data_IF_308116007108
#
_entry.id   IF_308116007108
#
_cell.length_a   1.000
_cell.length_b   1.000
_cell.length_c   1.000
_cell.angle_alpha   90.00
_cell.angle_beta   90.00
_cell.angle_gamma   90.00
#
_symmetry.space_group_name_H-M   'P 1'
#
loop_
_entity.id
_entity.type
_entity.pdbx_description
1 polymer ?
#
# COMPACT_ATOMS: atom_id res chain seq x y z
N UNK A 1 -20.98 -5.70 2.34
CA UNK A 1 -21.99 -4.65 1.52
C UNK A 1 -22.13 -3.59 2.26
N UNK A 2 -22.39 -2.94 1.67
CA UNK A 2 -22.34 -0.60 1.58
C UNK A 2 -23.36 -0.86 3.43
N UNK A 3 -23.13 -0.24 4.43
CA UNK A 3 -23.70 0.23 5.40
C UNK A 3 -23.72 1.61 6.04
N UNK A 4 -25.10 2.07 5.82
CA UNK A 4 -25.26 3.52 6.31
C UNK A 4 -24.82 4.38 7.80
N UNK A 5 -24.19 3.46 8.26
CA UNK A 5 -24.10 3.94 9.71
C UNK A 5 -22.36 4.51 9.41
N UNK A 6 -21.92 5.73 10.10
CA UNK A 6 -20.99 6.37 10.43
C UNK A 6 -20.83 8.19 9.57
N UNK A 7 -22.41 7.78 8.53
CA UNK A 7 -22.44 9.17 7.94
C UNK A 7 -23.31 9.91 8.54
N UNK A 8 -22.70 11.75 8.53
CA UNK A 8 -23.17 12.84 8.79
C UNK A 8 -24.77 13.06 8.09
N UNK A 9 -25.03 12.51 7.40
CA UNK A 9 -26.11 12.72 6.55
C UNK A 9 -26.49 12.27 4.86
N UNK A 10 -27.56 11.44 4.60
CA UNK A 10 -28.03 10.39 3.73
C UNK A 10 -27.05 11.30 2.27
N UNK A 11 -27.42 12.76 1.93
CA UNK A 11 -26.43 13.03 1.09
C UNK A 11 -25.11 12.95 1.65
N UNK A 12 -24.58 12.90 2.33
CA UNK A 12 -23.17 12.68 2.46
C UNK A 12 -22.64 11.10 1.68
N UNK A 13 -23.76 10.59 2.26
CA UNK A 13 -23.55 8.66 2.33
C UNK A 13 -23.93 8.63 0.64
N UNK A 14 -24.94 9.28 0.06
CA UNK A 14 -24.71 9.03 -1.45
C UNK A 14 -23.29 9.63 -2.29
N UNK A 15 -23.24 10.59 -1.54
CA UNK A 15 -21.79 11.44 -2.02
C UNK A 15 -20.74 10.47 -2.06
N UNK A 16 -20.61 9.70 -0.81
CA UNK A 16 -19.57 9.02 -1.04
C UNK A 16 -19.19 7.25 -1.25
N UNK A 17 -20.68 7.04 -1.55
CA UNK A 17 -20.82 6.13 -2.16
C UNK A 17 -20.75 5.69 -3.85
N UNK A 18 -21.09 7.23 -4.75
CA UNK A 18 -20.78 7.59 -5.81
C UNK A 18 -18.99 7.60 -6.20
N UNK A 19 -18.65 8.65 -5.04
CA UNK A 19 -16.64 8.69 -4.91
C UNK A 19 -16.56 7.26 -4.45
N UNK A 20 -16.48 6.33 -3.59
CA UNK A 20 -16.30 4.94 -3.98
C UNK A 20 -16.39 4.03 -5.50
N UNK A 21 -17.99 3.84 -6.08
CA UNK A 21 -17.68 3.64 -7.50
C UNK A 21 -16.70 4.40 -8.17
N UNK A 22 -16.97 5.68 -8.40
CA UNK A 22 -15.85 6.44 -9.39
C UNK A 22 -14.09 5.84 -9.23
N UNK A 23 -14.01 5.72 -8.06
CA UNK A 23 -12.45 5.12 -7.73
C UNK A 23 -12.40 3.76 -7.97
N UNK A 24 -12.93 3.23 -7.53
CA UNK A 24 -13.28 1.38 -8.51
C UNK A 24 -12.93 0.98 -9.26
N UNK A 25 -14.00 2.09 -10.63
CA UNK A 25 -13.85 2.35 -12.10
C UNK A 25 -12.23 2.58 -12.69
N UNK A 26 -11.72 3.75 -11.67
CA UNK A 26 -10.11 4.14 -12.46
C UNK A 26 -9.31 2.91 -11.93
N UNK A 27 -9.63 2.37 -10.42
CA UNK A 27 -8.99 1.60 -10.43
C UNK A 27 -8.48 0.18 -11.15
N UNK A 28 -9.93 -0.18 -11.61
CA UNK A 28 -9.83 -0.93 -12.48
C UNK A 28 -9.16 -0.38 -14.01
N UNK A 29 -9.60 0.22 -14.46
CA UNK A 29 -8.94 0.93 -15.82
C UNK A 29 -7.74 0.80 -15.55
N UNK A 30 -6.82 1.25 -14.68
CA UNK A 30 -5.62 1.54 -14.39
C UNK A 30 -4.99 0.32 -14.35
N UNK A 31 -5.39 -1.00 -13.32
CA UNK A 31 -4.69 -2.51 -13.34
C UNK A 31 -4.68 -2.74 -14.75
N UNK A 32 -6.10 -2.71 -15.53
CA UNK A 32 -6.20 -3.40 -17.01
C UNK A 32 -4.92 -2.85 -17.51
N UNK A 33 -4.44 -1.62 -17.68
CA UNK A 33 -3.16 -1.02 -18.53
C UNK A 33 -1.85 -1.72 -18.24
N UNK A 34 -1.67 -2.53 -16.68
CA UNK A 34 -0.62 -2.20 -16.14
C UNK A 34 -0.30 -4.03 -17.03
N UNK A 35 1.14 -3.77 -17.43
CA UNK A 35 1.96 -4.87 -18.09
C UNK A 35 2.50 -6.01 -16.86
N UNK A 36 2.53 -6.05 -15.80
CA UNK A 36 3.10 -6.78 -15.00
C UNK A 36 1.98 -6.99 -13.71
N UNK A 37 1.59 -8.57 -13.61
CA UNK A 37 0.89 -8.75 -12.28
C UNK A 37 1.87 -8.22 -10.90
N UNK A 38 1.42 -8.32 -9.87
CA UNK A 38 2.07 -7.98 -8.59
C UNK A 38 2.54 -9.09 -8.05
N UNK A 39 3.45 -9.24 -7.90
CA UNK A 39 4.30 -10.59 -6.87
C UNK A 39 3.89 -10.59 -6.10
N UNK A 40 3.31 -9.98 -5.10
CA UNK A 40 2.58 -9.97 -3.85
C UNK A 40 1.28 -9.21 -3.69
N UNK A 41 -0.11 -9.40 -3.31
CA UNK A 41 -1.25 -8.86 -2.87
C UNK A 41 -1.65 -9.75 -1.57
N UNK A 42 -2.27 -8.63 -0.75
CA UNK A 42 -2.27 -8.41 1.28
C UNK A 42 -1.46 -9.66 1.53
N UNK A 43 0.47 -9.54 1.74
CA UNK A 43 0.73 -10.40 2.36
C UNK A 43 1.20 -10.09 3.80
N UNK A 44 0.66 -11.31 4.02
CA UNK A 44 0.91 -11.12 5.63
C UNK A 44 2.58 -11.10 6.36
N UNK A 45 2.76 -10.78 7.06
CA UNK A 45 4.42 -10.40 7.61
C UNK A 45 4.72 -10.81 9.45
N UNK A 46 5.24 -11.16 9.83
CA UNK A 46 5.59 -11.60 11.00
C UNK A 46 6.70 -11.59 11.74
N UNK A 47 7.95 -10.78 12.46
CA UNK A 47 9.08 -11.45 12.79
C UNK A 47 9.23 -10.71 13.76
N UNK A 48 10.35 -11.11 14.53
CA UNK A 48 11.02 -10.67 15.98
C UNK A 48 11.40 -9.13 15.97
N UNK A 49 11.21 -8.09 17.31
CA UNK A 49 12.01 -7.55 16.79
C UNK A 49 12.74 -7.08 18.59
N UNK A 50 13.92 -7.15 18.83
CA UNK A 50 14.04 -7.89 20.18
C UNK A 50 12.82 -8.10 21.31
N UNK A 51 12.71 -7.45 22.22
CA UNK A 51 11.48 -8.09 22.86
C UNK A 51 9.95 -7.87 22.52
N UNK A 52 9.50 -7.53 21.71
CA UNK A 52 8.54 -7.25 20.49
C UNK A 52 7.98 -8.26 19.29
N UNK A 53 7.27 -8.57 18.65
CA UNK A 53 6.61 -8.93 17.80
C UNK A 53 6.16 -7.96 16.94
N UNK A 54 6.57 -7.45 15.49
CA UNK A 54 6.37 -7.25 14.21
C UNK A 54 5.17 -7.58 13.57
N UNK A 55 4.14 -7.74 13.41
CA UNK A 55 3.08 -8.25 11.85
C UNK A 55 2.16 -7.04 11.34
N UNK A 56 2.12 -7.34 10.60
CA UNK A 56 0.70 -6.45 9.79
C UNK A 56 0.91 -7.45 8.59
N UNK A 57 0.30 -6.26 7.18
CA UNK A 57 -0.51 -7.16 6.45
C UNK A 57 0.50 -5.71 5.08
N UNK A 58 1.05 -6.48 4.33
CA UNK A 58 1.61 -5.04 2.70
C UNK A 58 0.14 -5.42 2.12
N UNK A 59 -0.24 -4.37 1.45
CA UNK A 59 -1.49 -4.42 0.60
C UNK A 59 -0.66 -5.68 -1.10
N UNK A 60 0.07 -4.12 -1.16
CA UNK A 60 0.85 -5.05 -2.54
C UNK A 60 2.46 -4.79 -2.94
N UNK A 61 2.70 -5.71 -3.10
CA UNK A 61 4.39 -6.01 -3.31
C UNK A 61 4.56 -6.35 -4.86
N UNK A 62 5.63 -5.07 -5.88
CA UNK A 62 5.87 -5.31 -6.96
C UNK A 62 7.41 -6.07 -7.14
N UNK A 63 7.90 -7.00 -7.35
CA UNK A 63 9.40 -6.67 -7.79
C UNK A 63 9.44 -7.17 -9.35
N UNK A 64 10.40 -6.48 -9.78
CA UNK A 64 11.07 -6.15 -11.28
C UNK A 64 12.56 -5.92 -11.39
N UNK A 65 13.27 -6.93 -12.32
CA UNK A 65 14.62 -6.59 -12.45
C UNK A 65 15.64 -6.64 -10.93
N UNK A 66 14.67 -6.88 -9.72
CA UNK A 66 15.24 -7.38 -8.40
C UNK A 66 15.19 -5.58 -8.06
N UNK A 67 14.31 -5.02 -8.54
CA UNK A 67 13.79 -3.98 -7.86
C UNK A 67 12.18 -4.02 -6.53
N UNK A 68 12.13 -3.61 -5.82
CA UNK A 68 11.02 -3.89 -5.04
C UNK A 68 10.43 -2.91 -4.73
N UNK A 69 8.98 -2.67 -4.86
CA UNK A 69 8.16 -1.70 -4.65
C UNK A 69 6.94 -1.73 -3.87
N UNK A 70 7.12 -1.51 -2.78
CA UNK A 70 5.92 -1.90 -1.89
C UNK A 70 4.90 -0.54 -1.54
N UNK A 71 3.78 -1.06 -1.75
CA UNK A 71 2.66 -0.22 -2.83
C UNK A 71 1.33 0.04 -1.71
N UNK A 72 0.97 0.44 -0.38
CA UNK A 72 0.30 1.26 0.38
C UNK A 72 -0.83 2.15 -0.55
N UNK A 73 -2.40 1.45 -0.76
CA UNK A 73 -3.34 2.22 -1.28
C UNK A 73 -3.89 2.77 -0.20
N UNK A 74 -4.30 4.31 -0.43
CA UNK A 74 -4.95 5.06 0.14
C UNK A 74 -6.46 5.46 0.19
N UNK A 75 -7.40 5.45 -0.09
CA UNK A 75 -8.51 6.10 -0.64
C UNK A 75 -9.10 7.64 0.01
N UNK A 76 -7.96 7.69 0.57
CA UNK A 76 -7.80 9.54 1.10
C UNK A 76 -7.49 10.83 0.12
N UNK A 77 -8.50 11.65 -0.43
CA UNK A 77 -8.20 12.95 -1.45
C UNK A 77 -6.80 13.58 -1.28
N UNK A 78 -5.38 12.97 -0.88
CA UNK A 78 -4.64 13.73 -1.17
C UNK A 78 -4.25 15.00 -2.29
N UNK A 79 -4.80 15.67 -2.44
CA UNK A 79 -5.03 16.38 -3.55
C UNK A 79 -3.50 16.95 -4.03
N UNK A 80 -2.28 16.60 -4.07
CA UNK A 80 -1.50 16.70 -4.81
C UNK A 80 -0.12 16.47 -3.91
N UNK A 81 0.55 15.42 -5.69
CA UNK A 81 2.24 14.55 -5.75
C UNK A 81 2.91 15.22 -4.80
N UNK A 82 2.82 16.52 -4.82
CA UNK A 82 4.23 16.96 -4.06
C UNK A 82 4.11 17.21 -2.64
N UNK A 83 3.33 16.80 -2.13
CA UNK A 83 2.78 16.90 -0.52
C UNK A 83 2.85 14.97 -0.33
N UNK A 84 2.71 14.32 -1.74
CA UNK A 84 3.09 12.79 -0.75
C UNK A 84 4.67 12.44 -0.60
N UNK A 85 5.57 12.55 -1.78
CA UNK A 85 6.53 12.26 -1.34
C UNK A 85 7.33 12.82 0.11
N UNK A 86 6.95 13.66 0.08
CA UNK A 86 7.54 14.18 2.04
C UNK A 86 6.93 14.12 3.22
N UNK A 87 5.47 13.33 2.66
CA UNK A 87 4.71 12.30 3.79
C UNK A 87 5.41 10.93 3.82
N UNK A 88 5.78 10.31 2.42
CA UNK A 88 6.34 9.18 2.56
C UNK A 88 7.52 8.79 3.14
N UNK A 89 8.30 9.99 3.08
CA UNK A 89 9.46 9.80 4.22
C UNK A 89 9.20 9.94 5.66
N UNK A 90 7.90 10.28 5.77
CA UNK A 90 7.73 10.44 7.91
C UNK A 90 6.85 9.33 7.72
N UNK A 91 6.32 8.36 6.88
CA UNK A 91 5.14 7.53 7.40
C UNK A 91 5.81 5.79 8.07
N UNK A 92 5.54 6.19 9.35
CA UNK A 92 5.41 5.20 9.99
C UNK A 92 5.22 3.76 9.18
N UNK A 93 4.44 3.67 9.07
CA UNK A 93 3.81 2.58 8.22
C UNK A 93 4.62 1.96 7.40
N UNK A 94 5.23 2.73 6.17
CA UNK A 94 6.07 2.62 5.30
C UNK A 94 6.79 1.98 5.66
N UNK A 95 7.65 2.95 6.79
CA UNK A 95 9.08 2.83 7.74
C UNK A 95 9.12 0.69 8.16
N UNK A 96 8.01 1.09 8.59
CA UNK A 96 7.39 -0.96 9.27
C UNK A 96 7.89 -1.84 8.06
N UNK A 97 6.95 -1.41 6.74
CA UNK A 97 7.09 -2.26 5.50
C UNK A 97 7.98 -2.35 5.04
N UNK A 98 9.02 -1.21 4.68
CA UNK A 98 10.43 -1.41 4.46
C UNK A 98 11.26 -2.51 5.13
N UNK A 99 11.26 -2.22 6.56
CA UNK A 99 11.55 -3.33 7.60
C UNK A 99 11.43 -4.83 7.60
N UNK A 100 10.15 -4.90 7.52
CA UNK A 100 9.37 -5.99 7.49
C UNK A 100 9.94 -6.86 6.48
N UNK A 101 10.31 -5.98 5.23
CA UNK A 101 11.06 -6.51 3.50
C UNK A 101 12.02 -7.39 4.15
N UNK A 102 13.04 -5.87 4.60
CA UNK A 102 14.49 -6.02 5.12
C UNK A 102 14.25 -7.59 5.88
N UNK A 103 13.87 -7.71 7.29
CA UNK A 103 14.19 -8.53 7.92
C UNK A 103 13.55 -10.55 7.46
N UNK A 104 12.46 -10.23 6.69
CA UNK A 104 12.14 -11.36 6.06
C UNK A 104 12.76 -12.34 5.11
N UNK A 105 13.22 -11.04 3.68
CA UNK A 105 13.72 -11.54 2.60
C UNK A 105 14.80 -11.20 2.69
N UNK A 106 15.87 -10.30 2.79
CA UNK A 106 16.88 -9.78 2.76
C UNK A 106 17.87 -10.37 3.56
N UNK A 107 17.60 -10.34 4.73
CA UNK A 107 18.21 -11.40 6.08
C UNK A 107 18.31 -12.41 5.72
N UNK A 108 17.57 -12.86 5.10
CA UNK A 108 17.03 -14.67 4.95
C UNK A 108 17.80 -14.74 3.28
N UNK A 109 18.02 -14.15 2.91
CA UNK A 109 18.58 -14.29 1.35
C UNK A 109 19.17 -12.73 0.65
N UNK A 110 20.64 -13.10 1.50
CA UNK A 110 21.19 -11.51 0.78
C UNK A 110 21.52 -11.82 -0.52
N UNK A 111 21.87 -12.35 -1.29
CA UNK A 111 22.18 -12.32 -2.90
C UNK A 111 21.39 -11.73 -3.74
N UNK A 112 20.22 -11.33 -3.62
CA UNK A 112 18.75 -11.28 -4.27
C UNK A 112 18.27 -9.28 -5.23
N UNK A 113 18.77 -8.58 -4.02
CA UNK A 113 17.87 -7.84 -4.09
C UNK A 113 18.78 -5.89 -4.13
N UNK A 114 18.47 -5.18 -4.75
CA UNK A 114 20.08 -4.03 -5.01
C UNK A 114 19.09 -2.70 -4.30
N UNK A 115 17.80 -2.57 -4.76
CA UNK A 115 17.21 -1.31 -3.77
C UNK A 115 15.53 -1.65 -3.76
N UNK A 116 15.27 -0.96 -2.20
CA UNK A 116 13.71 -0.76 -2.17
C UNK A 116 13.11 0.41 -2.32
N UNK A 117 12.48 0.59 -3.09
CA UNK A 117 11.45 1.70 -3.35
C UNK A 117 10.18 1.57 -2.64
N UNK A 118 9.59 2.72 -1.88
CA UNK A 118 8.17 2.43 -0.94
C UNK A 118 7.04 3.69 -1.86
N UNK A 119 6.15 3.02 -2.33
CA UNK A 119 5.45 4.44 -3.10
C UNK A 119 3.94 4.05 -2.02
N UNK A 120 2.89 5.13 -2.28
CA UNK A 120 1.84 5.58 -1.87
C UNK A 120 0.65 5.70 -3.38
N UNK A 121 -0.30 4.88 -3.34
CA UNK A 121 -1.18 5.03 -4.73
C UNK A 121 -2.31 4.84 -4.41
N UNK A 122 -2.86 5.94 -4.90
CA UNK A 122 -4.06 5.89 -4.77
C UNK A 122 -5.30 5.27 -5.69
#
# INVERSE_FOLDING_TARGET
CWTSEGFLSREHEEQRLEEGRKVLHRFYQMVQKEKHLPTYVEKEFRFPLENNQIMGRWDRIDIHNGEVCIIDFKSSNVREKKNADKRTKKSLQLALYALAWIAIFLISFPEKHKDILVDKRK
#
